data_IF_483547061171
#
_entry.id   IF_483547061171
#
_cell.length_a   1.000
_cell.length_b   1.000
_cell.length_c   1.000
_cell.angle_alpha   90.00
_cell.angle_beta   90.00
_cell.angle_gamma   90.00
#
_symmetry.space_group_name_H-M   'P 1'
#
loop_
_entity.id
_entity.type
_entity.pdbx_description
1 polymer ?
#
# COMPACT_ATOMS: atom_id res chain seq x y z
N UNK A 1 -1.77 2.70 -12.55
CA UNK A 1 -2.06 3.17 -11.35
C UNK A 1 -2.82 4.71 -12.13
N UNK A 2 -4.16 5.14 -11.34
CA UNK A 2 -4.36 6.37 -11.48
C UNK A 2 -3.60 7.06 -10.62
N UNK A 3 -4.13 8.11 -11.07
CA UNK A 3 -2.73 9.42 -10.02
C UNK A 3 -2.67 9.46 -8.67
N UNK A 4 -4.42 9.14 -8.25
CA UNK A 4 -4.57 9.03 -7.10
C UNK A 4 -4.62 7.99 -6.17
N UNK A 5 -4.03 6.71 -6.82
CA UNK A 5 -3.62 5.57 -6.38
C UNK A 5 -2.13 4.79 -5.65
N UNK A 6 -1.83 4.41 -4.90
CA UNK A 6 -0.66 3.61 -4.50
C UNK A 6 -1.40 1.82 -4.54
N UNK A 7 0.12 1.47 -4.85
CA UNK A 7 0.42 0.14 -4.66
C UNK A 7 1.08 -0.32 -3.28
N UNK A 8 0.25 -1.24 -2.54
CA UNK A 8 0.82 -1.45 -1.14
C UNK A 8 1.65 -2.88 -1.30
N UNK A 9 2.56 -2.92 -1.10
CA UNK A 9 3.02 -4.30 -1.17
C UNK A 9 4.26 -4.71 -0.07
N UNK A 10 4.32 -5.69 0.79
CA UNK A 10 5.71 -6.11 1.73
C UNK A 10 6.08 -7.51 1.11
N UNK A 11 7.48 -6.48 0.60
CA UNK A 11 8.03 -7.99 -0.08
C UNK A 11 9.28 -8.63 1.14
N UNK A 12 9.29 -7.98 2.15
CA UNK A 12 9.50 -9.27 3.60
C UNK A 12 8.18 -10.49 3.90
N UNK A 13 7.19 -10.54 3.69
CA UNK A 13 6.22 -11.46 4.05
C UNK A 13 5.49 -11.87 2.89
N UNK A 14 5.92 -13.08 1.98
CA UNK A 14 5.15 -13.60 1.12
C UNK A 14 3.73 -13.83 0.76
N UNK A 15 3.09 -14.33 1.87
CA UNK A 15 1.72 -14.45 2.60
C UNK A 15 0.83 -12.94 2.60
N UNK A 16 1.19 -11.49 2.48
CA UNK A 16 0.94 -10.93 3.25
C UNK A 16 -0.37 -10.31 2.21
N UNK A 17 -1.31 -9.92 3.34
CA UNK A 17 -2.44 -9.19 2.34
C UNK A 17 -2.19 -7.95 2.47
N UNK A 18 -1.95 -7.93 0.75
CA UNK A 18 -1.69 -6.70 0.32
C UNK A 18 -2.50 -5.66 -0.84
N UNK A 19 -1.70 -5.24 -1.67
CA UNK A 19 -2.55 -4.76 -3.31
C UNK A 19 -2.60 -5.87 -3.95
N UNK A 20 -1.87 -6.91 -3.66
CA UNK A 20 -2.41 -7.92 -4.67
C UNK A 20 -3.61 -8.99 -4.77
N UNK A 21 -4.02 -8.78 -3.22
CA UNK A 21 -5.38 -9.03 -2.81
C UNK A 21 -6.78 -8.73 -3.02
N UNK A 22 -6.46 -6.89 -2.81
CA UNK A 22 -7.67 -5.69 -2.66
C UNK A 22 -7.42 -5.19 -3.73
N UNK A 23 -6.57 -4.86 -4.59
CA UNK A 23 -5.83 -3.58 -5.26
C UNK A 23 -5.47 -2.56 -4.51
N UNK A 24 -5.06 -1.53 -5.84
CA UNK A 24 -4.78 -0.29 -5.67
C UNK A 24 -5.49 0.72 -4.19
N UNK A 25 -4.75 1.63 -3.56
CA UNK A 25 -5.21 1.86 -2.48
C UNK A 25 -5.38 3.57 -2.60
N UNK A 26 -6.88 4.55 -3.08
CA UNK A 26 -6.76 5.49 -2.97
C UNK A 26 -5.81 6.41 -2.26
N UNK A 27 -5.28 7.68 -2.67
CA UNK A 27 -4.30 8.48 -1.59
C UNK A 27 -5.01 8.99 -0.63
N UNK A 28 -6.41 9.26 -0.44
CA UNK A 28 -7.56 10.16 0.56
C UNK A 28 -7.33 8.65 1.91
N UNK A 29 -7.62 7.51 1.78
CA UNK A 29 -7.04 6.83 2.85
C UNK A 29 -5.40 6.49 3.32
N UNK A 30 -4.62 7.22 3.03
CA UNK A 30 -3.22 7.21 3.22
C UNK A 30 -3.01 8.09 4.38
N UNK A 31 -3.08 7.73 6.01
CA UNK A 31 -2.34 8.81 6.70
C UNK A 31 -1.21 9.50 7.06
N UNK A 32 -0.26 8.50 6.10
CA UNK A 32 1.15 9.11 6.40
C UNK A 32 2.02 8.22 5.60
N UNK A 33 2.94 8.49 5.92
CA UNK A 33 4.93 7.55 5.75
C UNK A 33 4.99 7.57 6.92
N UNK A 34 5.26 6.17 7.37
CA UNK A 34 6.06 5.91 8.40
C UNK A 34 7.30 5.98 8.75
N UNK A 35 8.27 6.51 9.68
CA UNK A 35 9.40 7.17 9.58
C UNK A 35 10.04 6.88 10.82
N UNK A 36 11.63 6.12 10.56
CA UNK A 36 12.45 5.15 11.39
C UNK A 36 12.35 5.70 12.78
N UNK A 37 12.31 5.15 14.14
CA UNK A 37 12.89 5.40 15.24
C UNK A 37 13.84 6.28 15.31
#
# INVERSE_FOLDING_TARGET
MRSDEVFLLNTAAPDSFDSRYFGPVSLDHVIGKARPL
#
